data_IF_204730881677
#
_entry.id   IF_204730881677
#
_cell.length_a   1.000
_cell.length_b   1.000
_cell.length_c   1.000
_cell.angle_alpha   90.00
_cell.angle_beta   90.00
_cell.angle_gamma   90.00
#
_symmetry.space_group_name_H-M   'P 1'
#
loop_
_entity.id
_entity.type
_entity.pdbx_description
1 polymer ?
#
# COMPACT_ATOMS: atom_id res chain seq x y z
N UNK A 1 0.24 -7.15 -17.18
CA UNK A 1 0.54 -7.15 -15.77
C UNK A 1 1.59 -6.64 -15.42
N UNK A 2 1.37 -5.90 -14.39
CA UNK A 2 2.05 -5.42 -13.24
C UNK A 2 2.69 -6.28 -12.24
N UNK A 3 1.68 -7.01 -11.42
CA UNK A 3 1.91 -7.95 -10.60
C UNK A 3 1.12 -9.20 -10.75
N UNK A 4 1.70 -10.39 -10.62
CA UNK A 4 1.14 -11.82 -11.16
C UNK A 4 1.48 -12.83 -9.55
N UNK A 5 0.46 -13.49 -9.08
CA UNK A 5 0.83 -14.62 -8.36
C UNK A 5 -0.11 -15.27 -8.49
N UNK A 6 0.30 -16.85 -8.50
CA UNK A 6 -0.32 -17.85 -8.50
C UNK A 6 -0.22 -19.17 -7.82
N UNK A 7 -1.49 -19.81 -7.58
CA UNK A 7 -1.51 -20.53 -6.64
C UNK A 7 -1.01 -20.22 -4.61
N UNK A 8 -1.08 -19.17 -4.50
CA UNK A 8 -0.93 -18.67 -3.28
C UNK A 8 -1.02 -19.40 -1.86
N UNK A 9 -0.37 -20.33 -1.30
CA UNK A 9 -1.01 -20.89 -0.23
C UNK A 9 -0.35 -20.33 1.48
N UNK A 10 -1.05 -19.99 2.41
CA UNK A 10 -0.47 -19.97 3.84
C UNK A 10 -1.36 -20.60 4.63
N UNK A 11 -0.48 -20.99 5.80
CA UNK A 11 -1.09 -21.40 7.15
C UNK A 11 -0.25 -20.81 7.84
N UNK A 12 -1.09 -20.64 9.40
CA UNK A 12 -0.55 -20.69 10.40
C UNK A 12 -0.13 -21.54 11.18
N UNK A 13 0.51 -22.38 11.80
CA UNK A 13 0.54 -23.70 12.56
C UNK A 13 -0.37 -25.00 11.13
N UNK A 14 -1.78 -24.95 11.93
CA UNK A 14 -2.53 -25.88 11.38
C UNK A 14 -3.77 -24.83 10.66
N UNK A 15 -3.80 -23.92 10.84
CA UNK A 15 -4.78 -22.81 10.16
C UNK A 15 -4.41 -22.58 8.78
N UNK A 16 -5.06 -23.39 8.42
CA UNK A 16 -5.30 -22.47 6.63
C UNK A 16 -5.44 -21.58 6.38
N UNK A 17 -4.76 -20.41 6.03
CA UNK A 17 -5.74 -18.95 5.68
C UNK A 17 -5.72 -18.50 3.96
N UNK A 18 -5.08 -19.26 3.37
CA UNK A 18 -4.50 -19.23 1.68
C UNK A 18 -4.49 -20.19 1.24
N UNK A 19 -5.80 -20.62 0.41
CA UNK A 19 -5.68 -22.37 -0.25
C UNK A 19 -5.70 -22.04 -2.01
N UNK A 20 -4.40 -21.59 -2.34
CA UNK A 20 -4.22 -21.68 -3.38
C UNK A 20 -4.89 -20.21 -4.38
N UNK A 21 -4.86 -19.62 -3.89
CA UNK A 21 -5.12 -17.84 -4.28
C UNK A 21 -3.96 -17.12 -5.19
N UNK A 22 -5.23 -17.22 -6.78
CA UNK A 22 -4.55 -16.39 -8.02
C UNK A 22 -5.33 -14.89 -7.98
N UNK A 23 -3.92 -14.10 -8.58
CA UNK A 23 -4.36 -12.78 -8.24
C UNK A 23 -3.25 -12.16 -9.65
N UNK A 24 -4.23 -11.29 -9.94
CA UNK A 24 -3.07 -10.29 -11.10
C UNK A 24 -3.51 -8.72 -10.72
N UNK A 25 -3.00 -7.75 -11.15
CA UNK A 25 -3.57 -6.61 -11.99
C UNK A 25 -2.54 -5.73 -12.76
N UNK A 26 -3.26 -5.10 -13.68
CA UNK A 26 -2.35 -4.39 -14.96
C UNK A 26 -1.83 -2.80 -14.35
N UNK A 27 -1.02 -2.41 -15.03
CA UNK A 27 -0.67 -0.93 -14.60
C UNK A 27 -1.44 0.23 -14.63
N UNK A 28 -1.71 0.95 -13.85
CA UNK A 28 -2.49 2.01 -12.88
C UNK A 28 -4.23 1.29 -13.19
N UNK A 29 -4.21 -0.27 -12.62
CA UNK A 29 -4.97 -0.38 -12.60
C UNK A 29 -5.79 -0.20 -10.74
N UNK A 30 -6.57 -0.09 -10.18
CA UNK A 30 -6.90 -0.23 -8.73
C UNK A 30 -7.79 -1.31 -8.73
N UNK A 31 -7.47 -1.79 -7.93
CA UNK A 31 -8.07 -3.23 -7.35
C UNK A 31 -8.87 -3.69 -6.01
N UNK A 32 -10.18 -3.37 -5.75
CA UNK A 32 -10.49 -4.14 -4.30
C UNK A 32 -10.49 -5.60 -4.14
N UNK A 33 -9.92 -5.47 -2.99
CA UNK A 33 -10.12 -7.13 -2.17
C UNK A 33 -11.15 -6.91 -0.99
N UNK A 34 -11.99 -7.47 -1.26
CA UNK A 34 -13.09 -7.30 -0.24
C UNK A 34 -13.25 -8.51 0.11
N UNK A 35 -13.90 -8.79 1.48
CA UNK A 35 -14.54 -10.52 2.07
C UNK A 35 -14.70 -10.27 3.74
N UNK A 36 -15.05 -10.63 4.18
CA UNK A 36 -15.43 -10.97 5.78
C UNK A 36 -14.11 -10.68 6.65
N UNK A 37 -14.39 -10.46 8.13
CA UNK A 37 -13.13 -10.54 8.90
C UNK A 37 -12.73 -11.97 8.74
N UNK A 38 -11.32 -12.00 8.66
CA UNK A 38 -10.84 -13.40 9.12
C UNK A 38 -10.75 -14.07 7.67
N UNK A 39 -11.02 -13.74 6.49
CA UNK A 39 -10.72 -13.94 5.22
C UNK A 39 -9.96 -14.46 4.49
N UNK A 40 -8.77 -14.05 5.03
CA UNK A 40 -7.24 -13.74 4.55
C UNK A 40 -6.75 -12.85 3.43
N UNK A 41 -7.85 -11.85 3.62
CA UNK A 41 -7.51 -10.54 2.96
C UNK A 41 -6.11 -9.66 3.54
N UNK A 42 -6.17 -9.26 4.77
CA UNK A 42 -4.79 -8.73 5.00
C UNK A 42 -3.24 -9.47 4.52
N UNK A 43 -3.45 -11.07 5.02
CA UNK A 43 -2.15 -12.02 4.62
C UNK A 43 -2.26 -11.93 2.98
N UNK A 44 -3.32 -11.88 2.09
CA UNK A 44 -2.94 -11.85 0.78
C UNK A 44 -2.50 -10.56 0.83
N UNK A 45 -2.66 -9.23 1.17
CA UNK A 45 -2.23 -8.26 0.59
C UNK A 45 -0.79 -8.20 1.24
N UNK A 46 -0.04 -8.66 2.39
CA UNK A 46 1.13 -9.03 3.09
C UNK A 46 2.19 -9.93 2.43
N UNK A 47 1.45 -11.02 1.50
CA UNK A 47 2.11 -11.36 0.52
C UNK A 47 2.33 -10.64 -0.41
N UNK A 48 1.86 -10.73 -1.19
CA UNK A 48 1.57 -9.58 -2.49
C UNK A 48 2.92 -8.41 -2.24
N UNK A 49 2.22 -7.81 -1.03
CA UNK A 49 3.43 -6.63 -0.30
C UNK A 49 4.96 -7.13 0.09
N UNK A 50 5.18 -8.38 -0.08
CA UNK A 50 6.62 -9.11 -0.15
C UNK A 50 6.73 -9.04 1.80
N UNK A 51 5.77 -8.36 2.72
CA UNK A 51 6.16 -8.38 3.76
C UNK A 51 5.85 -9.85 4.56
N UNK A 52 5.34 -10.67 4.00
CA UNK A 52 5.13 -12.15 4.04
C UNK A 52 5.37 -13.03 3.44
N UNK A 53 6.42 -14.53 3.14
CA UNK A 53 5.91 -15.19 2.68
C UNK A 53 5.35 -16.24 2.41
N UNK A 54 4.79 -16.45 1.46
CA UNK A 54 3.87 -17.64 1.41
C UNK A 54 4.82 -19.01 1.44
N UNK A 55 3.86 -20.31 1.77
CA UNK A 55 4.22 -21.41 2.31
C UNK A 55 4.46 -22.24 0.58
N UNK A 56 3.71 -21.72 -0.56
CA UNK A 56 3.24 -22.32 -1.49
C UNK A 56 2.95 -20.83 -2.53
N UNK A 57 3.64 -21.16 -4.15
CA UNK A 57 3.10 -20.83 -5.10
C UNK A 57 4.09 -19.74 -5.80
N UNK A 58 3.95 -19.03 -6.71
CA UNK A 58 4.73 -17.98 -7.47
C UNK A 58 4.28 -15.83 -7.22
N UNK A 59 5.10 -15.34 -7.06
CA UNK A 59 5.20 -14.01 -7.11
C UNK A 59 5.89 -12.97 -7.99
N UNK A 60 4.90 -12.84 -9.37
CA UNK A 60 6.36 -11.97 -9.90
C UNK A 60 5.47 -10.49 -9.64
N UNK A 61 6.18 -9.17 -9.58
CA UNK A 61 6.11 -7.91 -9.51
C UNK A 61 7.16 -7.39 -10.48
N UNK A 62 6.39 -6.73 -11.25
CA UNK A 62 7.11 -5.51 -12.39
C UNK A 62 8.40 -6.30 -13.27
N UNK A 63 8.00 -7.82 -13.54
CA UNK A 63 8.88 -8.71 -14.36
C UNK A 63 9.76 -9.59 -13.13
N UNK A 64 9.80 -9.29 -12.13
CA UNK A 64 10.74 -10.06 -11.32
C UNK A 64 9.66 -11.26 -10.47
N UNK A 65 10.48 -12.19 -10.00
CA UNK A 65 10.19 -13.30 -9.46
C UNK A 65 10.82 -12.97 -8.17
N UNK A 66 9.93 -12.68 -7.35
CA UNK A 66 10.50 -11.95 -5.84
C UNK A 66 10.68 -13.08 -4.46
N UNK A 67 10.30 -14.25 -5.26
CA UNK A 67 10.31 -15.44 -3.62
C UNK A 67 11.41 -15.69 -3.87
N UNK A 68 12.42 -15.75 -5.01
CA UNK A 68 13.60 -16.15 -5.37
C UNK A 68 14.89 -15.14 -5.01
N UNK A 69 14.99 -13.61 -4.86
CA UNK A 69 15.60 -12.63 -3.91
C UNK A 69 15.75 -13.22 -2.72
N UNK A 70 17.15 -12.41 -3.01
CA UNK A 70 18.19 -12.92 -1.40
C UNK A 70 17.35 -11.95 -0.32
N UNK A 71 17.39 -11.71 0.90
CA UNK A 71 16.66 -10.85 1.82
C UNK A 71 17.31 -9.70 1.92
N UNK A 72 18.33 -9.22 1.19
CA UNK A 72 19.20 -7.97 0.72
C UNK A 72 18.36 -7.27 0.03
N UNK A 73 18.43 -8.36 -1.63
CA UNK A 73 17.52 -7.60 -2.71
C UNK A 73 16.28 -7.36 -2.59
N UNK A 74 15.54 -8.31 -1.88
CA UNK A 74 13.90 -8.35 -1.36
C UNK A 74 13.79 -6.91 -0.94
N UNK A 75 14.47 -5.95 0.19
CA UNK A 75 14.71 -5.32 1.03
C UNK A 75 14.80 -4.24 0.10
N UNK A 76 15.47 -4.59 -0.59
CA UNK A 76 16.16 -3.22 -1.97
C UNK A 76 14.71 -3.24 -3.21
N UNK A 77 14.30 -3.94 -3.27
CA UNK A 77 13.37 -4.07 -4.37
C UNK A 77 11.76 -3.51 -3.79
N UNK A 78 11.46 -3.85 -2.28
CA UNK A 78 10.42 -3.63 -1.81
C UNK A 78 10.56 -1.90 -1.47
N UNK A 79 11.53 -1.48 -1.32
CA UNK A 79 11.88 -0.10 -0.61
C UNK A 79 11.67 0.76 -2.19
N UNK A 80 12.04 0.30 -3.18
CA UNK A 80 12.04 1.15 -4.70
C UNK A 80 10.48 0.80 -5.20
N UNK A 81 10.21 -0.82 -5.00
CA UNK A 81 9.36 -1.08 -5.90
C UNK A 81 8.00 -1.04 -5.43
N UNK A 82 7.40 -0.94 -3.87
CA UNK A 82 6.36 -1.07 -2.98
C UNK A 82 5.93 -0.17 -2.39
N UNK A 83 4.54 0.40 -1.86
CA UNK A 83 4.53 1.19 -1.51
C UNK A 83 3.72 0.64 -0.41
N UNK A 84 3.37 1.31 0.66
CA UNK A 84 2.37 0.46 1.94
C UNK A 84 1.35 1.81 2.71
N UNK A 85 0.70 1.18 2.66
CA UNK A 85 -0.30 2.18 3.34
C UNK A 85 -1.13 1.49 4.30
N UNK A 86 -1.24 1.79 5.50
CA UNK A 86 -1.56 1.00 6.53
C UNK A 86 -2.71 1.73 7.45
N UNK A 87 -3.62 1.16 7.75
CA UNK A 87 -4.86 1.79 9.42
C UNK A 87 -4.47 2.93 10.10
N UNK A 88 -3.64 1.62 10.92
CA UNK A 88 -2.92 2.87 11.66
C UNK A 88 -1.71 3.83 11.28
N UNK A 89 -1.50 4.52 10.28
CA UNK A 89 -0.82 4.95 9.77
C UNK A 89 0.73 4.81 10.04
N UNK A 90 1.14 4.33 10.80
CA UNK A 90 2.62 3.85 11.43
C UNK A 90 3.38 5.04 10.99
N UNK A 91 2.99 5.88 11.42
CA UNK A 91 4.27 7.53 11.31
C UNK A 91 5.34 7.60 12.69
N UNK A 92 6.49 8.02 12.46
CA UNK A 92 7.31 7.86 13.17
C UNK A 92 6.78 9.43 14.50
N UNK A 93 6.25 9.57 15.19
CA UNK A 93 5.89 10.25 16.10
C UNK A 93 7.21 11.43 16.60
N UNK A 94 8.10 11.40 16.64
CA UNK A 94 9.57 11.66 16.76
C UNK A 94 9.80 12.73 15.72
N UNK A 95 9.45 12.73 14.51
CA UNK A 95 9.64 13.43 12.94
C UNK A 95 8.64 13.62 12.86
N UNK A 96 8.64 15.15 11.70
CA UNK A 96 8.20 15.96 11.42
C UNK A 96 7.38 15.00 10.00
N UNK A 97 6.26 15.77 9.35
CA UNK A 97 5.86 15.05 8.31
C UNK A 97 6.21 14.71 7.09
N UNK A 98 7.21 15.86 7.11
CA UNK A 98 8.49 16.35 6.00
C UNK A 98 9.60 15.03 6.21
N UNK A 99 9.79 14.70 7.46
CA UNK A 99 10.56 13.84 7.82
C UNK A 99 10.06 12.33 7.43
N UNK A 100 8.78 12.77 7.66
CA UNK A 100 8.59 10.73 7.93
C UNK A 100 8.68 10.73 6.21
N UNK A 101 8.00 11.63 5.04
CA UNK A 101 8.16 11.23 4.14
C UNK A 101 9.53 11.30 3.47
N UNK A 102 10.49 11.82 3.65
CA UNK A 102 12.33 11.10 3.32
C UNK A 102 12.61 9.98 3.61
N UNK A 103 12.32 9.68 4.90
CA UNK A 103 12.87 8.49 5.49
C UNK A 103 12.87 7.17 4.25
N UNK A 104 12.30 6.63 3.61
CA UNK A 104 12.08 5.75 2.98
C UNK A 104 13.03 6.36 1.26
N UNK A 105 13.25 7.03 1.02
CA UNK A 105 14.32 7.35 0.06
C UNK A 105 15.07 7.97 0.16
N UNK A 106 15.72 7.75 1.78
CA UNK A 106 16.93 8.20 2.48
C UNK A 106 17.73 7.05 2.48
N UNK A 107 16.53 5.65 3.33
CA UNK A 107 16.81 4.59 3.11
C UNK A 107 17.79 3.53 1.70
N UNK A 108 16.76 4.12 0.82
CA UNK A 108 17.18 3.97 -0.76
C UNK A 108 18.63 4.39 -1.12
N UNK A 109 18.85 5.23 -0.60
CA UNK A 109 20.49 5.95 -0.59
C UNK A 109 20.30 7.18 -1.66
N UNK A 110 19.08 8.14 -1.50
CA UNK A 110 19.00 9.04 -2.54
C UNK A 110 19.43 10.44 -1.35
N UNK A 111 20.04 11.20 -1.75
CA UNK A 111 20.59 12.13 -1.27
C UNK A 111 19.54 13.27 -0.62
N UNK A 112 19.52 13.90 0.92
CA UNK A 112 19.13 14.39 1.35
C UNK A 112 17.95 15.46 0.97
N UNK A 113 18.90 16.48 -0.08
CA UNK A 113 18.49 17.27 -0.77
C UNK A 113 17.54 17.07 -1.45
N UNK A 114 17.50 15.97 -2.43
CA UNK A 114 16.66 15.52 -3.68
C UNK A 114 15.64 14.39 -2.91
N UNK A 115 15.48 14.07 -1.39
CA UNK A 115 14.76 13.19 -0.96
C UNK A 115 13.74 14.39 -0.30
N UNK A 116 14.26 16.08 0.18
CA UNK A 116 13.40 16.82 0.87
C UNK A 116 12.47 17.41 -0.63
N UNK A 117 13.21 17.54 -1.14
CA UNK A 117 12.38 17.97 -2.69
C UNK A 117 11.24 17.04 -2.98
N UNK A 118 11.50 15.95 -3.43
CA UNK A 118 10.35 15.20 -3.74
C UNK A 118 9.36 14.78 -2.35
N UNK A 119 10.17 15.02 -1.56
CA UNK A 119 8.67 14.77 -0.13
C UNK A 119 8.21 15.64 0.00
N UNK A 120 8.50 17.09 -0.07
CA UNK A 120 7.88 18.52 -0.17
C UNK A 120 6.44 18.33 -1.23
N UNK A 121 6.88 17.76 -2.54
CA UNK A 121 5.87 18.02 -3.63
C UNK A 121 4.65 17.33 -3.36
N UNK A 122 5.59 15.82 -3.00
CA UNK A 122 4.28 14.67 -2.59
C UNK A 122 3.39 15.36 -1.63
N UNK A 123 3.99 15.99 -0.44
CA UNK A 123 2.98 16.80 0.62
C UNK A 123 2.49 17.82 0.03
N UNK A 124 2.34 18.64 -0.82
CA UNK A 124 1.74 19.23 -1.04
C UNK A 124 1.06 18.55 -2.60
N UNK A 125 0.98 17.19 -3.32
CA UNK A 125 0.09 16.54 -3.74
C UNK A 125 -1.02 16.02 -2.72
N UNK A 126 -0.44 15.87 -1.46
CA UNK A 126 -1.71 15.86 -1.07
C UNK A 126 -2.75 16.35 -0.51
N UNK A 127 -2.08 17.85 -0.77
CA UNK A 127 -2.48 18.89 0.44
C UNK A 127 -2.36 19.27 1.64
N UNK A 128 -1.37 18.97 1.97
CA UNK A 128 -0.41 19.35 3.15
C UNK A 128 1.05 19.88 3.34
N UNK A 129 0.96 21.40 2.21
CA UNK A 129 2.07 22.56 2.02
C UNK A 129 2.01 23.07 3.77
N UNK A 130 1.21 23.65 3.90
CA UNK A 130 0.96 23.90 5.32
C UNK A 130 1.35 23.45 6.69
N UNK A 131 1.59 22.09 6.25
CA UNK A 131 1.87 21.01 7.62
C UNK A 131 3.25 20.69 7.44
N UNK A 132 4.36 20.32 6.73
CA UNK A 132 5.63 20.38 6.71
C UNK A 132 6.18 20.32 7.68
N UNK A 133 5.99 20.95 8.74
CA UNK A 133 6.99 20.64 9.78
C UNK A 133 6.30 20.31 11.24
N UNK A 134 4.86 19.56 10.89
CA UNK A 134 4.51 19.75 12.09
C UNK A 134 3.93 17.96 12.08
N UNK A 135 4.58 17.55 13.46
CA UNK A 135 4.44 16.65 14.35
C UNK A 135 3.58 15.53 14.08
N UNK A 136 3.40 14.25 13.80
CA UNK A 136 2.16 13.18 13.86
C UNK A 136 0.93 13.85 14.95
N UNK A 137 1.46 13.68 15.89
CA UNK A 137 0.48 14.89 17.76
C UNK A 137 -0.41 15.81 16.94
N UNK A 138 0.11 16.79 15.61
CA UNK A 138 -0.35 17.84 15.49
C UNK A 138 -1.02 17.90 14.40
N UNK A 139 -1.26 16.64 13.71
CA UNK A 139 -2.02 16.22 12.38
C UNK A 139 -3.56 15.63 12.81
N UNK A 140 -4.88 15.59 12.15
CA UNK A 140 -5.77 14.90 12.40
C UNK A 140 -5.56 13.62 11.83
N UNK A 141 -6.32 12.82 11.98
CA UNK A 141 -6.00 11.42 11.56
C UNK A 141 -6.40 11.28 9.91
N UNK A 142 -6.94 11.99 9.17
CA UNK A 142 -6.67 12.38 7.81
C UNK A 142 -5.31 12.60 7.45
N UNK A 143 -4.99 14.13 8.11
CA UNK A 143 -3.73 14.42 7.42
C UNK A 143 -2.42 13.61 8.01
N UNK A 144 -2.67 12.78 8.80
CA UNK A 144 -1.95 11.76 9.03
C UNK A 144 -1.68 11.06 7.95
N UNK A 145 -3.32 10.09 7.59
CA UNK A 145 -3.35 9.41 6.70
C UNK A 145 -2.94 9.97 5.82
N UNK A 146 -3.08 10.96 5.12
CA UNK A 146 -2.11 11.66 3.71
C UNK A 146 -0.58 11.84 3.79
N UNK A 147 0.37 12.30 4.98
CA UNK A 147 1.30 11.67 4.96
C UNK A 147 1.76 10.38 4.85
N UNK A 148 1.16 9.74 5.37
CA UNK A 148 1.46 8.15 5.32
C UNK A 148 1.40 7.35 3.72
N UNK A 149 0.13 8.53 2.90
CA UNK A 149 0.15 8.21 1.80
C UNK A 149 1.78 8.75 1.14
N UNK A 150 1.74 9.63 1.21
CA UNK A 150 2.83 10.60 0.44
C UNK A 150 4.46 9.86 0.98
N UNK A 151 4.52 9.40 2.04
CA UNK A 151 5.53 8.50 2.24
C UNK A 151 5.40 7.23 1.99
N UNK A 152 4.47 6.88 1.30
CA UNK A 152 4.38 5.15 0.73
C UNK A 152 4.93 5.53 -0.85
N UNK A 153 4.89 7.09 -1.41
CA UNK A 153 4.90 7.41 -3.11
C UNK A 153 6.33 7.96 -2.96
N UNK A 154 6.97 8.26 -2.11
CA UNK A 154 8.10 9.41 -2.41
C UNK A 154 9.14 8.24 -3.11
N UNK A 155 8.95 7.38 -3.39
CA UNK A 155 10.02 5.96 -4.12
C UNK A 155 9.67 5.62 -5.59
N UNK A 156 8.64 6.76 -5.94
CA UNK A 156 8.08 5.89 -6.80
C UNK A 156 7.66 4.73 -6.98
N UNK A 157 6.93 4.22 -6.50
CA UNK A 157 6.84 2.45 -6.53
C UNK A 157 5.72 2.16 -7.45
N UNK A 158 6.26 0.97 -8.39
CA UNK A 158 5.40 0.35 -9.36
C UNK A 158 3.96 -0.04 -8.49
N UNK A 159 3.93 -0.21 -7.36
CA UNK A 159 2.35 -0.72 -6.88
C UNK A 159 2.47 -0.07 -5.36
N UNK A 160 1.13 0.51 -5.23
CA UNK A 160 0.71 0.88 -3.77
C UNK A 160 0.02 -0.07 -3.17
N UNK A 161 0.06 -0.60 -2.22
CA UNK A 161 -0.96 -1.41 -1.58
C UNK A 161 -1.48 -0.90 -0.28
N UNK A 162 -2.66 -0.88 -0.07
CA UNK A 162 -3.38 -0.40 1.01
C UNK A 162 -4.07 -1.02 2.14
N UNK A 163 -4.32 -1.86 2.72
CA UNK A 163 -4.67 -2.35 4.09
C UNK A 163 -5.64 -1.06 5.15
N UNK A 164 -6.79 -1.35 4.48
CA UNK A 164 -8.25 -0.54 5.28
C UNK A 164 -7.58 1.02 5.54
N UNK A 165 -7.20 1.87 4.14
CA UNK A 165 -6.57 2.86 4.64
C UNK A 165 -7.77 4.15 5.82
N UNK A 166 -9.02 3.38 5.55
CA UNK A 166 -9.91 4.68 5.65
C UNK A 166 -10.64 4.08 7.34
N UNK A 167 -10.72 3.39 7.62
CA UNK A 167 -11.09 2.52 8.54
C UNK A 167 -11.35 3.67 10.20
N UNK A 168 -10.38 4.31 10.29
CA UNK A 168 -10.32 4.92 11.36
C UNK A 168 -10.76 6.55 11.27
N UNK A 169 -11.20 6.77 9.91
CA UNK A 169 -11.35 8.11 9.21
C UNK A 169 -13.03 7.85 9.50
N UNK A 170 -13.39 9.29 10.00
CA UNK A 170 -14.95 9.95 9.41
C UNK A 170 -15.74 10.02 8.61
N UNK A 171 -16.46 9.90 8.26
CA UNK A 171 -17.17 9.85 6.56
C UNK A 171 -17.24 10.70 5.82
N UNK A 172 -16.59 12.19 5.85
CA UNK A 172 -16.15 13.18 5.01
C UNK A 172 -14.96 12.72 4.31
N UNK A 173 -14.03 12.49 5.77
CA UNK A 173 -12.41 12.61 5.69
C UNK A 173 -12.12 11.76 4.73
N UNK A 174 -12.87 9.82 4.95
CA UNK A 174 -13.14 8.91 4.17
C UNK A 174 -13.22 9.35 2.38
N UNK A 175 -14.19 9.98 2.04
CA UNK A 175 -14.54 10.60 0.73
C UNK A 175 -13.37 11.15 0.34
N UNK A 176 -12.60 11.97 1.23
CA UNK A 176 -11.56 12.78 0.74
C UNK A 176 -10.32 12.26 0.69
N UNK A 177 -10.01 11.15 1.21
CA UNK A 177 -8.96 9.82 0.92
C UNK A 177 -9.24 8.95 -0.04
N UNK A 178 -10.57 8.36 -0.06
CA UNK A 178 -10.99 7.92 -1.31
C UNK A 178 -10.66 8.62 -2.83
N UNK A 179 -10.93 9.48 -3.07
CA UNK A 179 -10.89 11.07 -3.88
C UNK A 179 -9.15 10.82 -4.30
N UNK A 180 -8.61 10.92 -3.22
CA UNK A 180 -7.02 10.95 -3.60
C UNK A 180 -6.57 10.10 -3.98
N UNK A 181 -6.87 8.51 -3.59
CA UNK A 181 -6.17 7.59 -4.76
C UNK A 181 -6.07 7.65 -5.88
N UNK A 182 -7.89 7.99 -6.34
CA UNK A 182 -8.45 7.71 -7.84
C UNK A 182 -7.26 9.14 -8.38
N UNK A 183 -6.92 10.40 -7.76
CA UNK A 183 -6.32 11.23 -8.33
C UNK A 183 -5.10 10.82 -8.40
N UNK A 184 -4.42 10.09 -7.68
CA UNK A 184 -3.00 9.37 -7.24
C UNK A 184 -2.91 8.51 -8.59
N UNK A 185 -3.73 7.40 -8.84
CA UNK A 185 -3.94 7.08 -10.17
C UNK A 185 -3.52 7.48 -11.43
N UNK A 186 -4.58 8.65 -11.87
CA UNK A 186 -4.53 9.57 -12.25
C UNK A 186 -3.39 10.22 -13.11
N UNK A 187 -2.71 10.83 -11.86
CA UNK A 187 -1.98 12.17 -12.07
C UNK A 187 -0.32 11.18 -12.23
N UNK A 188 -0.24 9.59 -11.66
CA UNK A 188 1.00 9.16 -11.28
C UNK A 188 1.02 7.59 -12.21
N UNK A 189 0.13 7.32 -13.33
CA UNK A 189 -0.25 5.87 -13.57
C UNK A 189 -0.44 5.07 -12.38
N UNK A 190 -0.43 5.15 -11.13
CA UNK A 190 -0.17 4.65 -9.85
C UNK A 190 -1.24 3.18 -9.65
N UNK A 191 -0.72 2.07 -10.02
CA UNK A 191 -1.40 0.82 -9.81
C UNK A 191 -1.24 0.81 -8.26
N UNK A 192 -2.64 -0.02 -7.74
CA UNK A 192 -2.87 0.31 -6.38
C UNK A 192 -4.26 -0.92 -6.47
N UNK A 193 -3.23 -1.86 -5.09
CA UNK A 193 -4.62 -2.80 -4.29
C UNK A 193 -4.59 -2.38 -3.24
N UNK A 194 -6.39 -2.52 -3.27
CA UNK A 194 -6.59 -1.93 -1.71
C UNK A 194 -7.96 -2.87 -0.71
N UNK A 195 -7.57 -3.37 0.26
CA UNK A 195 -8.31 -4.02 1.07
C UNK A 195 -9.00 -3.17 1.87
N UNK A 196 -10.30 -3.18 1.43
CA UNK A 196 -11.29 -2.65 2.20
C UNK A 196 -12.62 -3.69 2.15
N UNK A 197 -13.79 -3.28 3.56
CA UNK A 197 -14.71 -3.46 3.82
C UNK A 197 -15.69 -2.08 3.25
N UNK A 198 -15.48 -1.24 2.83
CA UNK A 198 -16.19 -0.06 2.46
C UNK A 198 -16.82 -0.56 1.13
N UNK A 199 -17.85 -0.89 0.90
CA UNK A 199 -18.93 -0.69 -0.19
C UNK A 199 -18.61 0.18 -1.39
N UNK A 200 -18.24 1.27 -0.64
CA UNK A 200 -18.57 2.52 -1.84
C UNK A 200 -17.21 3.07 -2.49
N UNK A 201 -16.20 2.27 -1.29
CA UNK A 201 -14.71 2.56 -2.27
C UNK A 201 -14.54 1.51 -3.41
N UNK A 202 -14.97 0.24 -2.81
CA UNK A 202 -14.82 -1.24 -3.65
C UNK A 202 -15.65 -0.84 -5.02
N UNK A 203 -16.80 -0.05 -5.01
CA UNK A 203 -17.54 0.21 -6.44
C UNK A 203 -16.76 1.41 -7.10
N UNK A 204 -15.91 1.94 -6.58
CA UNK A 204 -15.12 3.42 -7.19
C UNK A 204 -14.15 2.78 -8.14
N UNK A 205 -13.80 1.46 -7.56
CA UNK A 205 -12.35 0.82 -8.54
C UNK A 205 -12.91 -0.05 -9.65
N UNK A 206 -11.68 -0.26 -10.30
CA UNK A 206 -11.93 -0.97 -11.91
C UNK A 206 -12.38 -2.05 -11.60
N UNK A 207 -11.59 -2.96 -10.41
CA UNK A 207 -11.99 -4.34 -10.20
C UNK A 207 -12.22 -4.74 -8.67
N UNK A 208 -13.04 -5.41 -8.17
CA UNK A 208 -13.38 -6.01 -6.98
C UNK A 208 -13.17 -7.64 -7.20
N UNK A 209 -12.19 -7.93 -6.20
CA UNK A 209 -11.76 -9.65 -6.06
C UNK A 209 -12.26 -9.62 -4.59
N UNK A 210 -13.88 -11.00 -4.30
CA UNK A 210 -14.04 -10.99 -3.25
C UNK A 210 -13.19 -12.42 -2.65
N UNK A 211 -12.64 -11.96 -1.61
CA UNK A 211 -12.44 -13.43 -0.77
C UNK A 211 -12.84 -13.99 0.43
N UNK A 212 -13.51 -15.14 0.40
CA UNK A 212 -14.04 -15.57 1.44
C UNK A 212 -13.31 -16.95 1.65
N UNK A 213 -12.85 -17.29 3.08
CA UNK A 213 -12.24 -19.04 3.82
C UNK A 213 -11.27 -19.24 2.43
N UNK A 214 -10.20 -18.38 2.61
CA UNK A 214 -9.04 -18.31 1.60
C UNK A 214 -8.67 -18.80 0.88
N UNK A 215 -10.21 -18.33 -0.32
CA UNK A 215 -9.86 -18.40 -1.59
C UNK A 215 -11.01 -17.46 -2.40
N UNK A 216 -11.33 -17.38 -3.52
CA UNK A 216 -12.02 -16.49 -4.48
C UNK A 216 -13.12 -16.90 -4.24
N UNK A 217 -14.35 -15.87 -4.35
CA UNK A 217 -15.92 -16.52 -4.42
C UNK A 217 -16.13 -16.65 -6.04
#
# INVERSE_FOLDING_TARGET
MIIEAKNIVKSFGALPVLKGVDFCADTAEVVAIVGASGAGKSTLLQILGTLLTPDAGSLEIAGTDVLRLSQKDLSAFRNRKIGFVFQAHHLLPEFTALENVMIPALIGGEKPRKARERAEELLCTVGLAERLQHKPSELSGGEQQRVAIARALVNAPAILFADEPTGNLDTRTKEEIHALFFRLREKLSQTIVIVTHDAGLAKLCDRTCTLQDGAWL
#
